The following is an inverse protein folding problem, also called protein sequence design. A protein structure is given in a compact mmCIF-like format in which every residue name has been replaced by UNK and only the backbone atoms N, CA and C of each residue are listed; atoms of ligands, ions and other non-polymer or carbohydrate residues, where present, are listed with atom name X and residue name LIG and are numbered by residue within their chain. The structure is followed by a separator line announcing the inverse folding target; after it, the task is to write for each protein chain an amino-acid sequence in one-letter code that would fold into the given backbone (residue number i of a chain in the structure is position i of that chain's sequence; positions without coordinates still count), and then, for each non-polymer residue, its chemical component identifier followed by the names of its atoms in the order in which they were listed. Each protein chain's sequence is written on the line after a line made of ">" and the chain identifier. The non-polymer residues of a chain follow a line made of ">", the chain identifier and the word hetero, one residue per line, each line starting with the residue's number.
data_IF_929587661444
#
_entry.id   IF_929587661444
#
_cell.length_a   1.000
_cell.length_b   1.000
_cell.length_c   1.000
_cell.angle_alpha   90.00
_cell.angle_beta   90.00
_cell.angle_gamma   90.00
#
_symmetry.space_group_name_H-M   'P 1'
#
loop_
_entity.id
_entity.type
_entity.pdbx_description
1 polymer ?
#
# COMPACT_ATOMS: atom_id res chain seq x y z
N UNK A 1 -20.61 -17.84 30.00
CA UNK A 1 -20.01 -15.96 30.05
C UNK A 1 -18.47 -16.15 30.49
N UNK A 2 -17.83 -16.54 29.49
CA UNK A 2 -16.04 -15.87 29.75
C UNK A 2 -15.64 -14.77 28.99
N UNK A 3 -15.33 -14.17 30.52
CA UNK A 3 -15.21 -13.36 31.29
C UNK A 3 -14.78 -11.83 30.06
N UNK A 4 -15.32 -10.83 30.08
CA UNK A 4 -14.67 -9.40 29.49
C UNK A 4 -13.70 -9.25 30.40
N UNK A 5 -12.89 -9.55 30.87
CA UNK A 5 -11.55 -9.16 31.53
C UNK A 5 -10.27 -9.05 30.51
N UNK A 6 -9.81 -8.08 30.59
CA UNK A 6 -9.21 -7.25 29.70
C UNK A 6 -7.53 -8.37 29.80
N UNK A 7 -6.89 -8.56 28.27
CA UNK A 7 -6.00 -9.25 28.50
C UNK A 7 -4.79 -8.73 29.72
N UNK A 8 -4.63 -7.31 29.93
CA UNK A 8 -3.24 -7.00 30.55
C UNK A 8 -3.76 -7.23 32.14
N UNK A 9 -5.13 -7.90 32.42
CA UNK A 9 -5.05 -8.94 34.02
C UNK A 9 -4.68 -10.05 33.99
N UNK A 10 -4.49 -10.57 33.07
CA UNK A 10 -4.29 -11.86 33.12
C UNK A 10 -2.10 -12.16 32.08
N UNK A 11 -1.62 -12.97 33.27
CA UNK A 11 -0.09 -13.10 32.78
C UNK A 11 -0.02 -13.72 31.56
N UNK A 12 1.08 -12.48 31.43
CA UNK A 12 1.73 -12.44 30.11
C UNK A 12 2.06 -13.94 29.20
N UNK A 13 2.80 -15.01 30.02
CA UNK A 13 2.61 -15.88 29.36
C UNK A 13 1.52 -16.72 29.00
N UNK A 14 0.40 -16.65 29.46
CA UNK A 14 -0.94 -17.11 29.34
C UNK A 14 -1.65 -16.58 27.76
N UNK A 15 -1.29 -15.38 28.28
CA UNK A 15 -1.87 -14.58 26.82
C UNK A 15 -0.93 -15.01 25.83
N UNK A 16 0.50 -15.22 25.70
CA UNK A 16 1.29 -15.47 24.61
C UNK A 16 0.86 -17.04 23.87
N UNK A 17 0.37 -17.97 24.97
CA UNK A 17 0.18 -19.36 24.16
C UNK A 17 -1.30 -19.19 23.62
N UNK A 18 -2.36 -18.44 24.47
CA UNK A 18 -3.46 -18.37 23.91
C UNK A 18 -3.73 -17.47 22.55
N UNK A 19 -2.77 -16.65 22.21
CA UNK A 19 -2.98 -16.10 20.72
C UNK A 19 -2.65 -17.16 19.76
N UNK A 20 -0.70 -17.77 20.30
CA UNK A 20 -0.52 -18.60 19.79
C UNK A 20 -1.55 -19.60 19.07
N UNK A 21 -2.28 -20.45 20.26
CA UNK A 21 -3.25 -21.47 19.68
C UNK A 21 -4.46 -20.73 18.71
N UNK A 22 -5.12 -19.68 18.66
CA UNK A 22 -5.80 -18.85 18.04
C UNK A 22 -5.45 -18.82 16.70
N UNK A 23 -3.78 -18.61 16.94
CA UNK A 23 -3.59 -18.37 15.31
C UNK A 23 -3.40 -19.50 14.15
N UNK A 24 -3.12 -21.38 15.50
CA UNK A 24 -2.88 -22.12 14.54
C UNK A 24 -4.93 -22.54 14.28
N UNK A 25 -5.24 -22.30 14.87
CA UNK A 25 -6.82 -22.92 15.00
C UNK A 25 -7.42 -22.21 14.14
N UNK A 26 -7.59 -20.84 13.97
CA UNK A 26 -7.42 -20.24 12.65
C UNK A 26 -7.31 -20.17 11.50
N UNK A 27 -6.19 -20.52 11.38
CA UNK A 27 -5.60 -21.45 10.20
C UNK A 27 -6.75 -22.25 9.06
N UNK A 28 -7.38 -22.91 9.70
CA UNK A 28 -8.40 -23.96 9.46
C UNK A 28 -9.68 -22.79 9.22
N UNK A 29 -10.33 -23.23 8.02
CA UNK A 29 -11.44 -22.49 7.92
C UNK A 29 -12.79 -22.68 8.65
N UNK A 30 -12.80 -23.92 9.21
CA UNK A 30 -13.92 -23.86 10.17
C UNK A 30 -13.44 -23.66 11.36
N UNK A 31 -12.00 -23.79 11.88
CA UNK A 31 -11.61 -23.10 12.97
C UNK A 31 -11.95 -21.42 13.50
N UNK A 32 -11.98 -21.11 11.82
CA UNK A 32 -11.94 -19.44 11.64
C UNK A 32 -13.54 -18.99 12.02
N UNK A 33 -14.29 -20.05 11.17
CA UNK A 33 -15.77 -19.77 11.77
C UNK A 33 -16.18 -19.83 12.91
N UNK A 34 -15.76 -21.05 13.85
CA UNK A 34 -15.79 -21.05 15.18
C UNK A 34 -15.06 -20.34 16.19
N UNK A 35 -13.89 -19.51 15.65
CA UNK A 35 -13.68 -18.37 16.24
C UNK A 35 -14.47 -17.02 16.21
N UNK A 36 -15.08 -16.70 15.44
CA UNK A 36 -16.00 -15.72 14.59
C UNK A 36 -17.03 -15.22 15.38
N UNK A 37 -17.81 -16.68 15.91
CA UNK A 37 -17.91 -16.45 17.35
C UNK A 37 -18.47 -16.26 18.36
N UNK A 38 -17.02 -15.83 18.76
CA UNK A 38 -16.23 -15.31 20.27
C UNK A 38 -16.13 -14.24 19.60
N UNK A 39 -16.24 -13.00 20.90
CA UNK A 39 -15.15 -12.07 20.54
C UNK A 39 -13.37 -12.31 20.58
N UNK A 40 -12.98 -12.63 19.99
CA UNK A 40 -11.91 -12.61 19.54
C UNK A 40 -10.94 -11.20 19.12
N UNK A 41 -11.54 -11.11 17.98
CA UNK A 41 -10.99 -10.22 17.16
C UNK A 41 -9.99 -8.91 18.12
N UNK A 42 -11.60 -8.01 19.18
CA UNK A 42 -11.09 -6.95 19.46
C UNK A 42 -10.14 -6.96 20.97
N UNK A 43 -9.58 -8.47 21.96
CA UNK A 43 -8.65 -8.84 22.34
C UNK A 43 -7.63 -8.75 21.83
N UNK A 44 -7.29 -9.36 20.32
CA UNK A 44 -6.12 -9.98 19.71
C UNK A 44 -5.54 -7.80 19.03
N UNK A 45 -6.53 -7.53 18.67
CA UNK A 45 -6.47 -6.06 18.24
C UNK A 45 -5.85 -5.24 19.71
N UNK A 46 -6.43 -5.41 21.03
CA UNK A 46 -6.16 -4.90 21.75
C UNK A 46 -4.44 -4.90 22.04
N UNK A 47 -3.43 -6.26 21.58
CA UNK A 47 -2.10 -6.33 21.38
C UNK A 47 -1.76 -5.60 20.09
N UNK A 48 -2.08 -5.69 18.58
CA UNK A 48 -1.68 -4.85 17.75
C UNK A 48 -1.74 -3.11 18.17
N UNK A 49 -2.62 -2.33 18.55
CA UNK A 49 -2.32 -1.54 19.36
C UNK A 49 -1.15 -0.96 19.83
N UNK A 50 -0.52 -1.74 21.17
CA UNK A 50 0.43 -1.48 22.16
C UNK A 50 1.80 -2.45 21.65
N UNK A 51 2.66 -2.46 20.36
CA UNK A 51 3.54 -3.36 19.95
C UNK A 51 4.64 -2.91 20.86
N UNK A 52 4.80 -2.03 21.11
CA UNK A 52 6.01 -1.74 21.85
C UNK A 52 6.29 -2.56 23.22
N UNK A 53 4.72 -2.77 23.97
CA UNK A 53 4.29 -3.46 25.04
C UNK A 53 4.41 -5.37 24.73
N UNK A 54 4.31 -5.51 23.90
CA UNK A 54 4.28 -6.67 23.57
C UNK A 54 5.55 -7.76 22.92
N UNK A 55 5.78 -8.81 22.80
CA UNK A 55 6.91 -9.59 22.28
C UNK A 55 6.45 -9.75 20.76
N UNK A 56 7.68 -9.68 20.02
CA UNK A 56 7.72 -9.60 18.63
C UNK A 56 6.68 -11.04 17.99
N UNK A 57 6.85 -12.28 18.61
CA UNK A 57 6.32 -13.41 18.46
C UNK A 57 4.67 -13.60 18.88
N UNK A 58 4.18 -12.59 20.13
CA UNK A 58 3.13 -12.13 20.40
C UNK A 58 2.43 -11.48 18.95
N UNK A 59 2.82 -10.96 18.72
CA UNK A 59 2.29 -9.87 17.70
C UNK A 59 2.15 -10.22 16.20
N UNK A 60 2.86 -11.21 15.96
CA UNK A 60 3.20 -12.21 14.62
C UNK A 60 2.03 -13.05 14.62
N UNK A 61 1.63 -13.93 15.99
CA UNK A 61 0.34 -14.33 15.92
C UNK A 61 -0.90 -13.91 16.10
N UNK A 62 -0.60 -12.68 16.35
CA UNK A 62 -1.86 -11.78 16.59
C UNK A 62 -1.97 -11.51 15.04
N UNK A 63 -1.35 -10.60 14.21
CA UNK A 63 -1.87 -10.63 12.68
C UNK A 63 -1.42 -11.84 12.02
N UNK A 64 -1.09 -12.98 12.44
CA UNK A 64 -1.38 -13.94 11.38
C UNK A 64 -3.10 -14.83 11.75
N UNK A 65 -3.78 -14.03 13.08
CA UNK A 65 -4.90 -14.49 13.20
C UNK A 65 -6.12 -13.09 12.61
N UNK A 66 -5.45 -11.88 12.28
CA UNK A 66 -6.58 -10.75 11.68
C UNK A 66 -6.45 -11.37 10.29
N UNK A 67 -5.02 -11.94 9.80
CA UNK A 67 -4.52 -12.59 8.41
C UNK A 67 -5.85 -13.68 8.03
N UNK A 68 -5.97 -14.42 9.08
CA UNK A 68 -6.61 -16.11 8.90
C UNK A 68 -8.31 -15.33 9.08
N UNK A 69 -8.95 -14.25 9.76
CA UNK A 69 -10.25 -13.94 9.77
C UNK A 69 -10.75 -13.17 8.95
N UNK A 70 -9.54 -12.21 8.28
CA UNK A 70 -9.61 -11.19 6.99
C UNK A 70 -10.27 -12.63 5.73
N UNK A 71 -9.91 -13.81 5.81
CA UNK A 71 -10.63 -14.81 4.75
C UNK A 71 -12.11 -15.20 5.14
N UNK A 72 -12.44 -14.88 6.27
CA UNK A 72 -13.90 -14.98 6.47
C UNK A 72 -14.49 -13.76 6.27
N UNK A 73 -15.47 -13.68 5.49
CA UNK A 73 -16.48 -12.07 5.47
C UNK A 73 -17.51 -11.70 6.80
N UNK A 74 -17.71 -12.37 7.48
CA UNK A 74 -18.29 -11.75 8.81
C UNK A 74 -16.93 -11.26 9.39
N UNK A 75 -15.93 -11.79 9.36
CA UNK A 75 -14.77 -11.35 10.61
C UNK A 75 -13.95 -10.49 9.66
N UNK A 76 -13.80 -10.32 8.93
CA UNK A 76 -13.28 -9.37 8.08
C UNK A 76 -13.93 -7.86 8.05
N UNK A 77 -15.46 -7.90 8.19
CA UNK A 77 -15.76 -6.62 8.38
C UNK A 77 -16.08 -6.40 9.92
N UNK A 78 -16.56 -7.58 10.56
CA UNK A 78 -15.81 -6.84 11.71
C UNK A 78 -14.22 -6.53 12.27
N UNK A 79 -13.20 -7.00 11.61
CA UNK A 79 -12.35 -6.71 12.02
C UNK A 79 -12.25 -5.13 11.01
N UNK A 80 -12.68 -4.72 9.91
CA UNK A 80 -12.51 -3.48 9.37
C UNK A 80 -13.01 -2.64 10.53
N UNK A 81 -14.52 -2.71 10.43
CA UNK A 81 -15.29 -1.96 12.07
C UNK A 81 -14.30 -1.57 13.77
N UNK A 82 -13.59 -2.91 13.68
CA UNK A 82 -12.95 -2.25 14.87
C UNK A 82 -10.92 -1.71 14.58
N UNK A 83 -11.15 -1.33 13.44
CA UNK A 83 -9.94 -0.54 12.60
C UNK A 83 -9.00 -1.38 12.60
N UNK A 84 -9.01 -2.48 12.17
CA UNK A 84 -7.99 -3.23 12.26
C UNK A 84 -6.86 -3.07 11.18
N UNK A 85 -7.39 -2.50 10.12
CA UNK A 85 -6.24 -1.73 8.88
C UNK A 85 -5.59 -0.61 9.95
N UNK A 86 -5.97 0.25 10.61
CA UNK A 86 -5.04 1.05 10.79
C UNK A 86 -4.12 0.68 12.18
N UNK A 87 -4.74 -0.12 12.92
CA UNK A 87 -3.98 -1.08 13.86
C UNK A 87 -2.61 -1.87 13.26
N UNK A 88 -2.87 -2.44 12.19
CA UNK A 88 -1.78 -3.18 10.99
C UNK A 88 -0.80 -2.22 11.08
N UNK A 89 -1.36 -1.02 10.34
CA UNK A 89 -0.38 -0.10 9.80
C UNK A 89 0.69 0.80 10.40
N UNK A 90 -0.25 1.11 11.84
CA UNK A 90 0.21 1.55 12.78
C UNK A 90 2.11 0.49 13.61
N UNK A 91 1.44 -0.42 13.75
CA UNK A 91 2.23 -1.75 14.07
C UNK A 91 3.96 -1.88 13.13
N UNK A 92 3.28 -1.47 12.09
CA UNK A 92 3.74 -2.29 10.76
C UNK A 92 5.23 -0.84 10.83
N UNK A 93 4.76 0.51 10.73
CA UNK A 93 5.44 1.47 10.72
C UNK A 93 6.33 1.36 11.56
N UNK A 94 5.46 1.01 13.25
CA UNK A 94 7.03 0.66 14.35
C UNK A 94 7.63 -0.45 14.35
N UNK A 95 7.59 -1.55 13.23
CA UNK A 95 8.68 -2.07 13.49
C UNK A 95 9.47 -2.18 12.25
N UNK A 96 8.96 -1.09 10.71
CA UNK A 96 9.61 -0.44 10.10
C UNK A 96 10.87 0.10 10.79
N UNK A 97 10.51 1.01 11.62
CA UNK A 97 11.44 2.27 12.08
C UNK A 97 11.95 1.60 13.61
N UNK A 98 12.36 -0.26 13.51
CA UNK A 98 13.14 -1.03 14.59
C UNK A 98 12.25 -0.54 15.83
N UNK A 99 11.17 -0.06 16.36
CA UNK A 99 10.61 0.55 17.34
C UNK A 99 10.17 -0.77 18.03
N UNK A 100 9.91 -2.06 17.51
CA UNK A 100 9.58 -3.29 18.12
C UNK A 100 11.06 -4.26 18.21
N UNK A 101 10.55 -4.83 19.55
CA UNK A 101 12.07 -5.39 20.07
C UNK A 101 12.11 -7.20 19.50
N UNK A 102 12.67 -6.76 18.53
CA UNK A 102 12.92 -8.18 17.76
C UNK A 102 13.75 -8.94 17.85
N UNK A 103 14.10 -10.16 18.74
CA UNK A 103 15.43 -10.99 18.83
C UNK A 103 16.17 -11.17 17.69
N UNK A 104 16.05 -11.71 16.76
CA UNK A 104 16.42 -12.12 14.89
C UNK A 104 15.85 -11.32 13.85
N UNK A 105 16.85 -10.57 13.33
CA UNK A 105 16.25 -10.30 11.73
C UNK A 105 15.30 -11.04 10.68
N UNK A 106 15.22 -12.18 11.03
CA UNK A 106 14.68 -13.48 10.64
C UNK A 106 13.01 -13.07 11.13
N UNK A 107 12.96 -12.91 12.01
CA UNK A 107 11.90 -12.48 13.22
C UNK A 107 11.02 -11.40 12.91
N UNK A 108 11.95 -10.18 12.73
CA UNK A 108 11.31 -9.19 12.39
C UNK A 108 10.42 -9.10 10.38
N UNK A 109 11.73 -9.63 9.71
CA UNK A 109 10.69 -10.06 8.13
C UNK A 109 9.28 -10.97 8.64
N UNK A 110 9.40 -11.78 9.44
CA UNK A 110 8.22 -12.72 9.35
C UNK A 110 7.32 -11.83 9.93
N UNK A 111 7.67 -10.93 11.40
CA UNK A 111 6.60 -9.68 11.34
C UNK A 111 5.86 -8.83 10.58
N UNK A 112 6.80 -8.44 9.62
CA UNK A 112 6.52 -7.28 8.59
C UNK A 112 5.63 -7.80 7.73
N UNK A 113 6.41 -9.60 7.54
CA UNK A 113 5.15 -10.25 6.37
C UNK A 113 3.77 -10.73 6.83
N UNK A 114 3.52 -10.55 7.37
CA UNK A 114 2.30 -11.35 8.81
C UNK A 114 1.54 -9.77 8.63
N UNK A 115 2.00 -9.11 9.00
CA UNK A 115 1.25 -7.78 9.15
C UNK A 115 0.69 -6.83 7.76
N UNK A 116 1.95 -7.07 6.85
CA UNK A 116 1.24 -6.77 5.20
C UNK A 116 0.43 -7.54 5.15
N UNK A 117 0.45 -8.94 5.31
CA UNK A 117 -0.52 -9.83 5.20
C UNK A 117 -1.75 -10.05 4.90
N UNK A 118 -2.10 -9.31 6.46
CA UNK A 118 -2.99 -8.77 7.00
C UNK A 118 -3.63 -7.81 6.74
N UNK A 119 -2.81 -6.70 6.41
CA UNK A 119 -3.58 -5.23 5.97
C UNK A 119 -4.01 -5.55 4.53
N UNK A 120 -3.20 -6.68 3.52
CA UNK A 120 -3.62 -7.45 2.20
C UNK A 120 -4.92 -7.73 2.15
N UNK A 121 -4.86 -8.65 3.33
CA UNK A 121 -6.23 -9.53 3.09
C UNK A 121 -7.45 -8.58 3.38
N UNK A 122 -7.35 -7.86 4.30
CA UNK A 122 -8.42 -6.84 4.95
C UNK A 122 -8.77 -6.07 3.24
N UNK A 123 -7.77 -5.52 2.87
CA UNK A 123 -7.61 -4.18 1.30
C UNK A 123 -8.71 -4.83 0.44
N UNK A 124 -8.94 -5.90 0.39
CA UNK A 124 -10.03 -6.64 -0.58
C UNK A 124 -11.41 -6.17 -0.30
N UNK A 125 -11.43 -5.71 0.58
CA UNK A 125 -13.08 -4.93 1.22
C UNK A 125 -13.35 -3.86 0.59
N UNK A 126 -13.68 -2.58 -0.10
CA UNK A 126 -14.13 -1.16 -0.39
C UNK A 126 -14.30 -0.69 0.77
N UNK A 127 -14.17 -0.70 2.25
CA UNK A 127 -14.69 -0.20 2.97
C UNK A 127 -13.02 -0.14 3.88
N UNK A 128 -12.32 -0.99 3.71
CA UNK A 128 -10.70 -0.96 4.22
C UNK A 128 -10.36 0.11 3.69
N UNK A 129 -9.91 0.05 2.27
CA UNK A 129 -9.31 1.02 0.86
C UNK A 129 -9.06 2.58 1.47
N UNK A 130 -9.97 3.01 2.19
CA UNK A 130 -9.92 4.68 2.94
C UNK A 130 -8.73 4.75 4.11
N UNK A 131 -8.63 3.40 4.88
CA UNK A 131 -8.00 3.80 5.63
C UNK A 131 -6.24 2.95 5.36
N UNK A 132 -6.09 2.22 4.21
CA UNK A 132 -4.84 2.06 3.91
C UNK A 132 -4.41 3.33 2.78
N UNK A 133 -5.65 4.29 2.40
CA UNK A 133 -4.97 4.89 1.95
C UNK A 133 -4.19 6.22 2.99
N UNK A 134 -4.76 6.62 3.97
CA UNK A 134 -5.13 7.43 5.20
C UNK A 134 -3.51 7.26 5.86
N UNK A 135 -3.62 5.61 6.05
CA UNK A 135 -2.27 5.32 6.41
C UNK A 135 -1.20 4.19 6.32
N UNK A 136 -1.32 4.32 5.13
CA UNK A 136 -0.82 3.02 4.24
C UNK A 136 0.39 3.54 3.80
N UNK A 137 0.61 4.96 3.16
CA UNK A 137 1.17 5.53 2.18
C UNK A 137 2.91 5.13 2.59
N UNK A 138 3.06 5.84 3.59
CA UNK A 138 4.49 5.68 4.11
C UNK A 138 5.18 4.10 4.59
N UNK A 139 4.60 3.40 5.40
CA UNK A 139 4.65 1.87 5.94
C UNK A 139 4.75 0.76 4.58
N UNK A 140 3.50 1.10 3.47
CA UNK A 140 3.50 0.09 2.20
C UNK A 140 4.22 0.52 1.57
N UNK A 141 4.49 1.60 0.98
CA UNK A 141 6.12 2.38 0.24
C UNK A 141 7.29 1.72 0.66
N UNK A 142 7.91 1.39 2.15
CA UNK A 142 8.73 1.24 2.56
C UNK A 142 8.96 -0.36 2.18
N UNK A 143 7.48 -1.39 2.21
CA UNK A 143 7.82 -2.66 1.77
C UNK A 143 8.14 -3.01 0.62
N UNK A 144 8.01 -2.13 -0.38
CA UNK A 144 8.40 -2.16 -1.21
C UNK A 144 9.67 -2.55 -1.75
N UNK A 145 10.83 -2.17 -1.02
CA UNK A 145 12.09 -2.33 -0.76
C UNK A 145 12.69 -3.08 -0.13
N UNK A 146 11.99 -4.24 0.70
CA UNK A 146 11.81 -4.76 1.70
C UNK A 146 12.94 -6.10 1.10
N UNK A 147 13.75 -6.63 2.02
CA UNK A 147 14.51 -7.82 1.36
C UNK A 147 13.37 -8.93 0.83
N UNK A 148 12.87 -9.46 1.76
CA UNK A 148 11.84 -10.37 1.91
C UNK A 148 10.51 -10.19 0.94
N UNK A 149 10.57 -11.30 -0.83
CA UNK A 149 9.91 -10.80 -1.58
C UNK A 149 8.26 -11.06 -1.58
N UNK A 150 8.29 -11.80 -0.22
CA UNK A 150 6.21 -11.99 0.01
C UNK A 150 6.47 -10.53 0.75
N UNK A 151 6.78 -9.71 1.33
CA UNK A 151 6.58 -8.47 2.33
C UNK A 151 6.57 -7.36 0.97
N UNK A 152 7.34 -7.39 -0.38
CA UNK A 152 6.65 -6.65 -1.36
C UNK A 152 5.73 -6.56 -2.28
N UNK A 153 5.41 -8.37 -2.28
CA UNK A 153 4.27 -8.43 -2.92
C UNK A 153 3.14 -7.97 -2.22
N UNK A 154 3.44 -8.23 -1.59
CA UNK A 154 1.88 -7.93 -0.16
C UNK A 154 1.78 -6.68 -0.30
N UNK A 155 2.54 -5.56 -0.46
CA UNK A 155 2.52 -4.30 -0.30
C UNK A 155 2.44 -3.89 -1.53
N UNK A 156 2.93 -4.57 -3.00
CA UNK A 156 2.29 -4.11 -4.32
C UNK A 156 0.60 -4.62 -3.70
N UNK A 157 0.24 -5.56 -3.69
CA UNK A 157 -1.02 -5.72 -3.96
C UNK A 157 -1.86 -4.96 -2.83
N UNK A 158 -1.65 -4.63 -1.91
CA UNK A 158 -2.45 -3.45 -0.97
C UNK A 158 -2.31 -2.52 -1.53
N UNK A 159 -1.45 -1.80 -2.21
CA UNK A 159 -1.43 -0.45 -2.93
C UNK A 159 -2.15 -0.37 -4.02
N UNK A 160 -2.02 -1.24 -4.86
CA UNK A 160 -2.89 -1.84 -6.42
C UNK A 160 -4.68 -1.80 -6.11
N UNK A 161 -5.01 -2.55 -4.69
CA UNK A 161 -5.88 -2.76 -4.52
C UNK A 161 -6.50 -1.26 -4.02
N UNK A 162 -6.03 -0.35 -2.68
CA UNK A 162 -6.40 0.61 -2.64
C UNK A 162 -6.14 1.99 -3.67
N UNK A 163 -5.63 1.62 -4.50
CA UNK A 163 -5.41 2.41 -5.65
C UNK A 163 -7.16 2.02 -6.94
N UNK A 164 -7.73 0.79 -6.65
CA UNK A 164 -8.79 1.25 -6.80
C UNK A 164 -9.84 2.10 -6.69
N UNK A 165 -9.74 2.62 -5.99
CA UNK A 165 -10.36 4.15 -5.31
C UNK A 165 -9.85 4.82 -5.87
N UNK A 166 -10.00 6.23 -6.68
CA UNK A 166 -9.51 7.15 -7.30
C UNK A 166 -8.84 7.96 -6.14
N UNK A 167 -9.24 7.73 -5.36
CA UNK A 167 -8.32 9.09 -4.52
C UNK A 167 -7.40 8.09 -3.90
N UNK A 168 -7.10 7.02 -4.02
CA UNK A 168 -5.75 6.33 -3.84
C UNK A 168 -4.68 6.67 -4.77
N UNK A 169 -5.23 6.96 -5.72
CA UNK A 169 -3.89 6.64 -6.99
C UNK A 169 -2.64 7.56 -6.86
N UNK A 170 -3.69 9.11 -6.38
CA UNK A 170 -2.20 10.39 -6.35
C UNK A 170 -1.55 10.59 -5.18
N UNK A 171 -2.00 9.79 -3.93
CA UNK A 171 -1.22 9.80 -2.79
C UNK A 171 -0.40 8.72 -3.24
N UNK A 172 0.20 8.04 -3.82
CA UNK A 172 1.11 7.11 -3.94
C UNK A 172 1.72 7.43 -4.96
N UNK A 173 1.17 7.71 -6.36
CA UNK A 173 1.99 8.16 -7.37
C UNK A 173 2.90 9.30 -6.67
N UNK A 174 2.73 10.37 -6.01
CA UNK A 174 3.21 11.66 -5.39
C UNK A 174 4.55 10.99 -4.59
N UNK A 175 4.02 10.30 -3.35
CA UNK A 175 5.15 9.01 -2.68
C UNK A 175 6.18 8.52 -3.78
N UNK A 176 5.81 7.57 -4.77
CA UNK A 176 6.85 7.18 -5.30
C UNK A 176 7.31 7.61 -6.66
N UNK A 177 7.01 9.19 -6.80
CA UNK A 177 7.56 10.36 -7.74
C UNK A 177 8.84 9.74 -7.83
N UNK A 178 9.53 9.84 -6.48
CA UNK A 178 10.81 9.60 -6.41
C UNK A 178 12.18 8.28 -6.41
N UNK A 179 10.87 7.29 -7.22
CA UNK A 179 11.49 6.21 -7.04
C UNK A 179 11.16 5.44 -8.46
N UNK A 180 11.00 6.06 -9.86
CA UNK A 180 10.55 5.74 -11.07
C UNK A 180 9.92 4.01 -11.00
N UNK A 181 11.47 3.41 -11.17
CA UNK A 181 11.54 2.23 -11.19
C UNK A 181 10.10 1.43 -10.11
N UNK A 182 9.92 2.00 -9.11
CA UNK A 182 8.71 1.00 -8.18
C UNK A 182 7.16 2.09 -8.72
N UNK A 183 7.66 3.10 -8.88
CA UNK A 183 6.10 3.49 -9.66
C UNK A 183 5.65 3.07 -11.08
N UNK A 184 6.38 2.46 -11.79
CA UNK A 184 6.26 1.96 -13.09
C UNK A 184 5.67 0.77 -12.62
N UNK A 185 6.61 -0.35 -12.02
CA UNK A 185 6.04 -1.05 -11.68
C UNK A 185 4.77 -1.45 -10.24
N UNK A 186 4.64 -0.72 -9.80
CA UNK A 186 3.31 -0.60 -8.84
C UNK A 186 2.07 -0.40 -9.43
N UNK A 187 2.40 1.01 -10.34
CA UNK A 187 1.46 1.68 -10.46
C UNK A 187 0.71 1.83 -12.07
N UNK A 188 2.74 2.05 -12.97
CA UNK A 188 2.14 2.06 -14.11
C UNK A 188 1.40 3.39 -14.89
N UNK A 189 0.57 2.86 -15.32
CA UNK A 189 -0.48 3.13 -16.53
C UNK A 189 -1.53 4.38 -15.43
N UNK A 190 -1.90 3.60 -14.16
CA UNK A 190 -2.46 3.87 -13.19
C UNK A 190 -2.24 5.41 -12.47
N UNK A 191 -0.67 5.68 -12.70
CA UNK A 191 0.03 7.19 -12.43
C UNK A 191 -0.46 7.96 -13.03
N UNK A 192 -0.42 7.73 -14.83
CA UNK A 192 -0.58 8.42 -15.53
C UNK A 192 -1.54 10.12 -15.22
N UNK A 193 -2.91 9.79 -15.03
CA UNK A 193 -3.25 10.98 -14.19
C UNK A 193 -3.34 11.98 -13.59
N UNK A 194 -2.96 11.51 -12.39
CA UNK A 194 -1.60 11.59 -11.46
C UNK A 194 -0.63 12.61 -11.03
N UNK A 195 0.11 12.15 -11.93
CA UNK A 195 1.23 12.69 -12.61
C UNK A 195 1.02 14.23 -13.08
N UNK A 196 -0.09 14.31 -13.82
CA UNK A 196 -0.68 15.49 -14.70
C UNK A 196 -0.50 16.52 -13.59
N UNK A 197 -0.96 16.95 -11.91
CA UNK A 197 -0.90 17.96 -11.20
C UNK A 197 0.56 18.22 -11.20
N UNK A 198 1.41 17.47 -11.54
CA UNK A 198 2.85 17.74 -10.89
C UNK A 198 3.35 18.56 -12.03
N UNK A 199 2.98 18.28 -13.53
CA UNK A 199 3.45 18.83 -14.53
C UNK A 199 2.08 20.58 -15.08
N UNK A 200 1.48 20.86 -13.90
CA UNK A 200 0.91 22.50 -14.24
C UNK A 200 1.34 23.17 -13.66
N UNK A 201 2.49 22.90 -12.52
CA UNK A 201 3.10 24.14 -11.52
C UNK A 201 3.92 24.55 -12.23
N UNK A 202 4.57 23.94 -12.68
CA UNK A 202 6.75 24.49 -13.32
C UNK A 202 7.23 25.20 -12.27
N UNK A 203 6.53 25.39 -11.46
CA UNK A 203 7.29 26.20 -10.45
C UNK A 203 8.26 24.75 -9.49
N UNK A 204 7.73 23.53 -9.43
CA UNK A 204 8.16 22.69 -8.71
C UNK A 204 9.17 21.53 -9.18
N UNK A 205 10.01 21.63 -7.99
CA UNK A 205 11.23 20.23 -8.55
C UNK A 205 11.24 18.61 -8.90
N UNK A 206 9.43 18.68 -8.84
CA UNK A 206 8.67 17.67 -9.10
C UNK A 206 8.48 17.19 -10.52
N UNK A 207 8.60 18.46 -11.28
CA UNK A 207 7.85 18.76 -12.67
C UNK A 207 8.99 17.85 -13.70
N UNK A 208 10.26 17.97 -13.39
CA UNK A 208 11.13 17.00 -14.65
C UNK A 208 10.93 15.24 -14.22
N UNK A 209 10.59 15.25 -12.54
CA UNK A 209 10.83 13.88 -11.86
C UNK A 209 9.36 13.26 -12.81
N UNK A 210 8.31 13.90 -12.74
CA UNK A 210 6.72 13.41 -13.43
C UNK A 210 7.03 13.31 -14.56
N UNK A 211 7.83 14.26 -15.74
CA UNK A 211 8.17 14.33 -17.16
C UNK A 211 9.55 12.44 -17.33
N UNK A 212 9.84 12.56 -16.44
CA UNK A 212 10.92 11.34 -16.52
C UNK A 212 9.79 9.95 -16.36
N UNK A 213 9.18 9.69 -15.15
CA UNK A 213 8.49 8.81 -15.00
C UNK A 213 7.47 8.46 -15.86
N UNK A 214 6.77 9.66 -16.71
CA UNK A 214 5.67 9.54 -17.63
C UNK A 214 6.52 9.04 -18.64
N UNK A 215 7.61 9.30 -19.56
CA UNK A 215 8.27 8.29 -20.59
C UNK A 215 8.84 7.05 -19.90
N UNK A 216 9.26 6.99 -18.93
CA UNK A 216 9.35 5.40 -18.12
C UNK A 216 8.27 4.96 -18.35
N UNK A 217 6.88 5.08 -17.89
CA UNK A 217 5.93 4.40 -18.15
C UNK A 217 5.69 4.25 -19.77
N UNK A 218 5.72 4.94 -20.38
CA UNK A 218 5.45 4.83 -21.60
C UNK A 218 6.33 3.99 -22.54
N UNK A 219 7.72 3.74 -21.99
CA UNK A 219 8.25 2.91 -22.21
C UNK A 219 8.14 1.59 -21.88
N UNK A 220 7.55 1.31 -21.20
CA UNK A 220 6.59 -0.23 -20.57
C UNK A 220 5.27 -0.46 -21.38
N UNK A 221 4.46 0.72 -21.69
CA UNK A 221 3.31 0.58 -22.19
C UNK A 221 2.94 1.86 -22.92
N UNK A 222 3.78 1.36 -24.31
CA UNK A 222 3.48 2.85 -25.39
C UNK A 222 1.92 3.58 -25.61
N UNK A 223 1.35 2.22 -25.84
CA UNK A 223 -0.53 2.39 -26.17
C UNK A 223 -1.52 2.51 -25.02
N UNK A 224 -1.05 1.96 -23.41
CA UNK A 224 -1.74 2.25 -23.00
C UNK A 224 -1.44 3.53 -22.38
N UNK A 225 -0.21 3.81 -22.32
CA UNK A 225 0.10 5.30 -21.95
C UNK A 225 -0.61 6.27 -22.58
N UNK A 226 -0.17 6.64 -23.86
CA UNK A 226 -0.41 7.28 -25.21
C UNK A 226 -2.01 7.29 -24.93
N UNK A 227 -2.99 6.55 -24.63
CA UNK A 227 -4.71 6.32 -24.43
C UNK A 227 -5.02 6.96 -23.03
N UNK A 228 -4.29 7.12 -22.59
CA UNK A 228 -4.53 7.69 -21.03
C UNK A 228 -3.72 9.18 -20.68
N UNK A 229 -2.80 9.50 -21.37
CA UNK A 229 -2.19 10.74 -21.63
C UNK A 229 -3.71 11.91 -22.32
N UNK A 230 -4.45 11.10 -23.12
CA UNK A 230 -5.03 11.48 -23.98
C UNK A 230 -6.76 12.02 -23.23
N UNK A 231 -6.94 10.94 -22.46
CA UNK A 231 -7.79 10.27 -21.54
C UNK A 231 -7.96 11.55 -20.32
N UNK A 232 -6.63 11.63 -20.47
CA UNK A 232 -6.75 13.02 -19.52
C UNK A 232 -6.63 14.58 -19.01
N UNK A 233 -7.54 15.05 -18.67
CA UNK A 233 -8.18 16.29 -18.95
C UNK A 233 -7.20 17.38 -18.82
N UNK A 234 -6.03 18.16 -19.52
CA UNK A 234 -5.90 19.14 -19.67
C UNK A 234 -3.83 18.87 -19.75
N UNK A 235 -3.60 17.58 -19.52
CA UNK A 235 -2.81 16.53 -19.97
C UNK A 235 -1.58 17.00 -21.37
N UNK A 236 -2.15 17.32 -22.48
CA UNK A 236 -1.62 17.48 -23.58
C UNK A 236 -1.08 19.08 -23.68
N UNK A 237 -2.42 19.83 -23.45
CA UNK A 237 -2.25 20.76 -22.98
C UNK A 237 -0.83 21.47 -22.06
N UNK A 238 -0.63 20.65 -21.00
CA UNK A 238 0.42 21.14 -20.12
C UNK A 238 1.74 20.63 -20.58
N UNK A 239 1.95 19.24 -21.42
CA UNK A 239 2.59 18.69 -21.81
C UNK A 239 3.48 19.35 -23.05
N UNK A 240 2.38 20.85 -23.61
CA UNK A 240 2.62 21.50 -24.84
C UNK A 240 3.32 23.01 -23.94
N UNK A 241 2.79 23.25 -23.12
CA UNK A 241 2.81 24.66 -22.06
C UNK A 241 4.24 24.33 -21.63
N UNK A 242 4.84 22.98 -21.14
CA UNK A 242 6.03 22.96 -20.46
C UNK A 242 6.74 22.72 -21.77
N UNK A 243 6.84 22.74 -22.93
CA UNK A 243 7.88 22.88 -23.68
C UNK A 243 8.21 24.49 -24.19
N UNK A 244 7.32 25.36 -24.20
CA UNK A 244 7.35 26.86 -24.22
C UNK A 244 7.71 27.50 -22.61
N UNK A 245 7.74 27.23 -21.79
CA UNK A 245 8.21 28.20 -20.31
C UNK A 245 9.32 27.73 -20.28
N UNK A 246 9.94 29.19 -20.16
CA UNK A 246 11.48 29.81 -19.87
C UNK A 246 11.83 28.61 -18.52
N UNK A 247 10.48 28.50 -17.64
CA UNK A 247 11.18 27.94 -16.32
C UNK A 247 11.42 26.37 -16.11
N UNK A 248 10.83 25.76 -17.00
CA UNK A 248 11.07 24.04 -17.15
C UNK A 248 12.40 24.18 -17.86
N UNK A 249 13.57 22.52 -17.09
CA UNK A 249 14.68 22.80 -17.49
C UNK A 249 15.22 22.36 -19.24
N UNK A 250 15.71 22.62 -20.29
CA UNK A 250 15.55 22.12 -21.52
C UNK A 250 15.67 20.92 -21.69
N UNK A 251 16.19 19.82 -20.23
CA UNK A 251 16.51 18.76 -20.88
C UNK A 251 15.27 17.87 -20.09
N UNK A 252 14.08 18.57 -19.56
CA UNK A 252 12.65 18.35 -19.03
C UNK A 252 11.80 18.57 -20.77
N UNK A 253 12.36 19.67 -21.09
CA UNK A 253 11.56 20.17 -22.58
C UNK A 253 11.56 18.90 -23.49
N UNK A 254 13.46 18.53 -23.78
CA UNK A 254 13.63 17.62 -24.74
C UNK A 254 12.62 16.06 -24.32
N UNK A 255 12.57 15.82 -22.63
CA UNK A 255 11.73 14.53 -22.02
C UNK A 255 10.33 14.23 -22.76
N UNK A 256 9.65 15.76 -22.26
CA UNK A 256 8.27 16.28 -22.95
C UNK A 256 8.13 15.71 -24.30
N UNK A 257 9.01 16.42 -25.03
CA UNK A 257 8.90 16.79 -26.70
C UNK A 257 9.14 14.56 -27.26
N UNK A 258 10.22 13.87 -26.35
CA UNK A 258 10.16 12.98 -26.64
C UNK A 258 9.36 11.64 -26.35
N UNK A 259 8.34 11.85 -25.01
CA UNK A 259 7.04 11.69 -25.02
C UNK A 259 5.97 11.84 -25.89
N UNK A 260 5.74 12.91 -26.64
CA UNK A 260 4.77 13.27 -27.41
C UNK A 260 5.40 12.92 -28.85
N UNK A 261 6.64 12.86 -28.98
CA UNK A 261 6.84 11.79 -30.40
C UNK A 261 6.81 10.43 -30.63
N UNK A 262 6.86 9.39 -29.23
CA UNK A 262 6.23 8.40 -29.35
C UNK A 262 4.85 8.12 -29.17
N UNK A 263 4.23 9.14 -28.22
CA UNK A 263 2.85 9.08 -28.78
C UNK A 263 1.99 8.82 -29.86
N UNK A 264 2.83 10.23 -31.14
CA UNK A 264 3.03 10.60 -32.29
C UNK A 264 3.05 9.15 -33.05
N UNK A 265 4.21 8.31 -32.79
CA UNK A 265 4.48 7.04 -33.27
C UNK A 265 3.23 6.01 -32.63
N UNK A 266 2.68 5.86 -32.01
CA UNK A 266 2.03 4.53 -31.51
C UNK A 266 0.86 4.76 -32.39
N UNK A 267 0.42 5.90 -32.72
CA UNK A 267 -1.08 5.37 -33.37
C UNK A 267 -1.35 6.98 -34.20
N UNK A 268 -1.49 6.42 -35.77
CA UNK A 268 -1.97 8.17 -36.80
C UNK A 268 -3.19 8.92 -35.66
N UNK A 269 -4.16 8.36 -35.26
CA UNK A 269 -4.79 9.08 -34.43
C UNK A 269 -4.31 9.70 -33.25
N UNK A 270 -3.32 9.61 -32.43
CA UNK A 270 -2.54 10.28 -31.83
C UNK A 270 -1.60 11.34 -32.24
N UNK A 271 -1.17 11.18 -33.67
CA UNK A 271 -0.15 12.13 -34.40
C UNK A 271 -1.63 13.44 -34.88
N UNK A 272 -2.34 13.43 -35.02
CA UNK A 272 -3.55 14.07 -35.55
C UNK A 272 -3.60 15.30 -34.35
N UNK A 273 -3.37 14.80 -32.70
CA UNK A 273 -4.22 15.45 -31.33
C UNK A 273 -2.73 16.26 -31.82
#
# INVERSE_FOLDING_TARGET
>A
MLTKQPLSKLPTRIVELLVEVLANLTRIHEGTRICAQFPVIAPVLSLIKKPRLCRAETLLHSAMVITNVAVYDQGRLEAIQLDAVELCLKALSKVLLGQVRCEQTGKRDELTRCLVAAVMALSTAEDAKPRVIEFGIEPLVQCLTHSCPAVRQNANITINSACDLPRGVAPFTQRLLRTPELLVDVLGIKAVSALNKSMNTFDDEDTPIAVKALAAIQEKDAYGTADRIVQTLDMIDNLVNALTESEVPIETQQSVADVLRRMGQTDNSYRRR
#
